data_IF_080067044551
#
_entry.id   IF_080067044551
#
_cell.length_a   1.000
_cell.length_b   1.000
_cell.length_c   1.000
_cell.angle_alpha   90.00
_cell.angle_beta   90.00
_cell.angle_gamma   90.00
#
_symmetry.space_group_name_H-M   'P 1'
#
loop_
_entity.id
_entity.type
_entity.pdbx_description
1 polymer ?
#
# COMPACT_ATOMS: atom_id res chain seq x y z
N UNK A 1 24.02 -3.99 11.32
CA UNK A 1 22.84 -4.34 10.19
C UNK A 1 22.94 -3.74 8.96
N UNK A 2 22.71 -4.87 7.86
CA UNK A 2 22.78 -4.96 6.32
C UNK A 2 21.53 -4.57 5.96
N UNK A 3 21.01 -3.91 5.13
CA UNK A 3 19.66 -4.10 3.94
C UNK A 3 20.32 -4.45 3.26
N UNK A 4 20.02 -5.80 2.35
CA UNK A 4 20.18 -6.68 1.32
C UNK A 4 19.37 -6.14 0.66
N UNK A 5 19.00 -5.12 -0.47
CA UNK A 5 18.85 -5.32 -2.11
C UNK A 5 19.24 -6.44 -2.83
N UNK A 6 18.50 -7.56 -3.50
CA UNK A 6 18.35 -8.56 -4.15
C UNK A 6 17.38 -8.83 -5.17
N UNK A 7 17.70 -9.33 -6.01
CA UNK A 7 17.28 -9.61 -7.59
C UNK A 7 17.71 -11.00 -8.19
N UNK A 8 16.61 -12.16 -8.56
CA UNK A 8 17.12 -12.99 -8.97
C UNK A 8 16.51 -13.60 -10.14
N UNK A 9 17.04 -13.87 -11.28
CA UNK A 9 16.84 -14.48 -12.89
C UNK A 9 16.16 -15.77 -12.63
N UNK A 10 15.21 -16.43 -13.39
CA UNK A 10 14.67 -17.51 -13.13
C UNK A 10 13.97 -17.91 -14.13
N UNK A 11 14.28 -19.61 -14.53
CA UNK A 11 13.54 -20.05 -15.62
C UNK A 11 12.08 -19.90 -16.00
N UNK A 12 11.48 -19.04 -14.96
CA UNK A 12 9.83 -18.64 -15.43
C UNK A 12 9.59 -17.99 -13.91
N UNK A 13 8.05 -18.15 -13.85
CA UNK A 13 7.49 -16.88 -12.62
C UNK A 13 7.23 -18.01 -11.70
N UNK A 14 6.71 -18.86 -11.82
CA UNK A 14 6.16 -19.69 -10.64
C UNK A 14 7.00 -20.73 -9.45
N UNK A 15 7.15 -20.74 -8.62
CA UNK A 15 7.45 -21.08 -7.29
C UNK A 15 8.15 -22.51 -7.67
N UNK A 16 7.70 -23.17 -8.57
CA UNK A 16 7.97 -24.40 -8.81
C UNK A 16 9.60 -24.30 -10.21
N UNK A 17 9.77 -23.23 -10.63
CA UNK A 17 11.09 -22.43 -11.28
C UNK A 17 12.07 -22.67 -10.54
N UNK A 18 13.54 -22.78 -11.48
CA UNK A 18 14.32 -22.55 -10.83
C UNK A 18 15.06 -21.26 -10.72
N UNK A 19 16.02 -21.12 -10.00
CA UNK A 19 16.68 -19.77 -10.15
C UNK A 19 17.65 -19.69 -10.90
N UNK A 20 18.44 -18.90 -11.90
CA UNK A 20 19.27 -19.52 -12.15
C UNK A 20 20.73 -17.94 -12.53
N UNK A 21 20.43 -16.84 -11.40
CA UNK A 21 20.94 -16.01 -11.13
C UNK A 21 20.95 -15.70 -10.41
N UNK A 22 21.73 -14.79 -9.19
CA UNK A 22 21.79 -14.23 -7.91
C UNK A 22 22.58 -12.65 -8.07
N UNK A 23 21.65 -11.64 -7.71
CA UNK A 23 22.29 -10.52 -7.64
C UNK A 23 21.87 -9.81 -6.21
N UNK A 24 22.91 -9.03 -5.61
CA UNK A 24 22.45 -7.97 -4.28
C UNK A 24 23.47 -7.46 -4.66
N UNK A 25 23.23 -6.11 -3.21
CA UNK A 25 23.55 -4.98 -3.42
C UNK A 25 23.75 -4.34 -1.79
N UNK A 26 24.66 -4.39 -0.80
CA UNK A 26 24.68 -4.55 0.21
C UNK A 26 23.86 -2.73 0.67
N UNK A 27 23.63 -2.24 1.22
CA UNK A 27 23.17 -0.78 2.17
C UNK A 27 23.73 -0.81 3.76
N UNK A 28 24.47 0.14 4.22
CA UNK A 28 25.07 0.16 5.50
C UNK A 28 24.85 1.80 6.05
N UNK A 29 24.14 1.81 6.99
CA UNK A 29 24.46 2.78 8.05
C UNK A 29 25.89 3.28 8.46
N UNK A 30 26.47 4.11 8.15
CA UNK A 30 27.23 4.72 8.74
C UNK A 30 27.17 6.41 9.10
N UNK A 31 27.49 6.48 10.30
CA UNK A 31 26.97 7.97 10.93
C UNK A 31 25.89 8.04 10.72
N UNK A 32 24.54 7.11 11.24
CA UNK A 32 23.16 7.61 10.91
C UNK A 32 22.81 8.11 9.49
N UNK A 33 23.74 7.87 8.41
CA UNK A 33 23.95 8.26 6.97
C UNK A 33 23.59 6.63 5.77
N UNK A 34 22.68 6.32 5.02
CA UNK A 34 22.74 4.95 4.67
C UNK A 34 22.94 5.50 3.47
N UNK A 35 23.93 4.14 2.69
CA UNK A 35 24.44 4.43 1.60
C UNK A 35 25.18 2.88 1.06
N UNK A 36 25.46 2.90 -0.14
CA UNK A 36 25.75 1.71 -0.67
C UNK A 36 27.06 1.41 0.37
N UNK A 37 27.29 0.35 0.54
CA UNK A 37 28.22 -0.67 1.28
C UNK A 37 29.80 -1.39 0.46
N UNK A 38 29.10 -1.91 -0.84
CA UNK A 38 29.20 -2.54 -2.27
C UNK A 38 29.08 -2.62 -2.98
N UNK A 39 30.08 -2.84 -4.51
CA UNK A 39 29.63 -3.21 -5.83
C UNK A 39 28.94 -4.40 -5.33
N UNK A 40 28.10 -4.17 -6.65
CA UNK A 40 26.71 -5.61 -6.35
C UNK A 40 27.67 -6.86 -6.69
N UNK A 41 27.29 -7.93 -6.13
CA UNK A 41 27.93 -9.33 -6.00
C UNK A 41 26.85 -9.88 -7.23
N UNK A 42 27.62 -10.83 -8.21
CA UNK A 42 26.14 -11.49 -8.58
C UNK A 42 27.00 -12.92 -9.04
N UNK A 43 26.05 -13.90 -9.31
CA UNK A 43 26.76 -15.44 -9.19
C UNK A 43 25.71 -16.31 -10.32
N UNK A 44 25.88 -16.90 -11.20
CA UNK A 44 24.77 -17.61 -12.22
C UNK A 44 24.84 -18.98 -10.78
N UNK A 45 23.80 -19.76 -11.24
CA UNK A 45 23.02 -21.03 -10.37
C UNK A 45 23.01 -21.89 -11.44
N UNK A 46 22.93 -23.17 -11.97
CA UNK A 46 22.88 -23.82 -12.57
C UNK A 46 21.38 -24.34 -12.34
N UNK A 47 20.53 -24.68 -13.26
CA UNK A 47 19.46 -25.47 -13.05
C UNK A 47 19.26 -26.57 -13.14
N UNK A 48 18.19 -27.67 -13.34
CA UNK A 48 17.81 -28.77 -13.35
C UNK A 48 17.21 -28.97 -14.99
N UNK A 49 16.48 -28.20 -15.19
CA UNK A 49 15.75 -27.79 -16.16
C UNK A 49 16.63 -27.06 -17.16
N UNK A 50 16.84 -27.39 -18.35
CA UNK A 50 17.14 -26.42 -19.77
C UNK A 50 15.89 -24.80 -19.13
N UNK A 51 17.00 -23.90 -19.75
CA UNK A 51 16.26 -22.25 -19.67
C UNK A 51 15.28 -22.34 -20.55
N UNK A 52 13.64 -22.07 -20.58
CA UNK A 52 13.04 -21.70 -21.60
C UNK A 52 13.36 -20.58 -22.13
N UNK A 53 13.15 -20.45 -23.72
CA UNK A 53 13.38 -19.34 -24.76
C UNK A 53 13.14 -17.97 -24.30
N UNK A 54 11.64 -18.05 -23.84
CA UNK A 54 10.79 -17.33 -22.97
C UNK A 54 11.60 -16.74 -22.14
N UNK A 55 12.59 -16.61 -21.33
CA UNK A 55 12.97 -16.47 -19.73
C UNK A 55 13.82 -15.90 -20.23
N UNK A 56 15.05 -16.63 -21.33
CA UNK A 56 16.19 -16.35 -22.07
C UNK A 56 16.11 -14.88 -23.00
N UNK A 57 14.85 -15.01 -23.59
CA UNK A 57 14.24 -13.54 -24.36
C UNK A 57 14.30 -12.25 -23.32
N UNK A 58 14.01 -12.36 -22.07
CA UNK A 58 14.13 -11.55 -21.31
C UNK A 58 15.93 -11.05 -20.44
N UNK A 59 15.48 -12.04 -20.06
CA UNK A 59 17.50 -11.92 -19.34
C UNK A 59 18.68 -12.41 -19.98
N UNK A 60 18.53 -12.30 -21.09
CA UNK A 60 19.52 -13.20 -21.56
C UNK A 60 20.37 -14.01 -21.47
N UNK A 61 20.25 -14.74 -20.23
CA UNK A 61 21.04 -16.32 -20.18
C UNK A 61 20.48 -17.24 -20.64
N UNK A 62 21.29 -18.22 -21.41
CA UNK A 62 21.44 -19.38 -21.76
C UNK A 62 21.81 -20.61 -20.79
N UNK A 63 21.64 -21.72 -21.48
CA UNK A 63 22.17 -23.15 -20.57
C UNK A 63 23.69 -23.09 -20.76
N UNK A 64 24.37 -22.29 -21.84
CA UNK A 64 25.78 -22.18 -21.52
C UNK A 64 26.83 -21.39 -20.79
N UNK A 65 25.88 -20.26 -20.55
CA UNK A 65 25.94 -19.46 -19.30
C UNK A 65 26.14 -20.10 -17.89
N UNK A 66 25.51 -20.90 -17.94
CA UNK A 66 24.97 -21.68 -16.39
C UNK A 66 25.14 -22.75 -16.04
N UNK A 67 26.38 -23.17 -17.07
CA UNK A 67 26.86 -25.21 -17.45
C UNK A 67 27.42 -25.66 -15.94
N UNK A 68 28.64 -24.48 -15.69
CA UNK A 68 29.62 -24.83 -14.81
C UNK A 68 29.01 -23.99 -13.70
N UNK A 69 28.14 -23.34 -13.54
CA UNK A 69 27.36 -22.64 -12.07
C UNK A 69 27.00 -24.22 -11.13
N UNK A 70 27.23 -23.61 -9.79
CA UNK A 70 26.77 -24.71 -8.88
C UNK A 70 24.91 -24.74 -8.77
N UNK A 71 24.36 -25.69 -8.19
CA UNK A 71 23.07 -25.64 -8.19
C UNK A 71 22.41 -24.84 -7.57
N UNK A 72 21.58 -24.21 -7.02
CA UNK A 72 20.26 -23.59 -6.05
C UNK A 72 20.83 -23.65 -4.47
N UNK A 73 20.75 -24.99 -3.78
CA UNK A 73 21.12 -25.90 -2.99
C UNK A 73 22.81 -24.86 -2.18
N UNK A 74 23.45 -24.97 -3.15
CA UNK A 74 24.66 -24.10 -3.06
C UNK A 74 24.57 -22.93 -2.84
N UNK A 75 24.10 -22.33 -3.76
CA UNK A 75 24.46 -20.99 -3.90
C UNK A 75 23.90 -20.17 -3.39
N UNK A 76 22.21 -20.44 -2.25
CA UNK A 76 21.63 -19.67 -1.89
C UNK A 76 22.35 -19.15 -0.85
N UNK A 77 23.24 -19.43 0.03
CA UNK A 77 23.53 -18.46 1.28
C UNK A 77 24.61 -17.89 1.19
N UNK A 78 24.94 -16.82 -0.09
CA UNK A 78 25.70 -16.02 -0.62
C UNK A 78 24.74 -14.89 -0.52
N UNK A 79 23.22 -15.18 -0.53
CA UNK A 79 22.13 -13.84 -0.29
C UNK A 79 22.20 -14.02 1.52
N UNK A 80 22.31 -14.99 2.30
CA UNK A 80 22.38 -14.91 3.86
C UNK A 80 23.26 -15.04 4.47
N UNK A 81 24.99 -15.30 4.06
CA UNK A 81 26.26 -15.18 4.51
C UNK A 81 26.29 -13.67 4.79
N UNK A 82 27.48 -13.93 5.41
CA UNK A 82 28.27 -12.23 5.90
C UNK A 82 29.34 -12.47 6.42
N UNK A 83 30.64 -13.09 5.34
CA UNK A 83 32.05 -12.82 5.95
C UNK A 83 32.32 -11.95 6.84
N UNK A 84 32.97 -12.07 8.70
CA UNK A 84 32.98 -11.20 9.70
C UNK A 84 31.88 -10.67 10.13
N UNK A 85 30.33 -10.57 9.72
CA UNK A 85 29.48 -10.00 10.09
C UNK A 85 27.94 -10.62 10.86
N UNK A 86 28.09 -10.75 12.07
CA UNK A 86 26.98 -11.79 12.82
C UNK A 86 25.61 -10.70 13.06
N UNK A 87 25.55 -9.78 12.34
CA UNK A 87 24.59 -8.49 12.34
C UNK A 87 23.40 -9.00 11.40
N UNK A 88 22.19 -8.80 11.75
CA UNK A 88 20.44 -8.73 11.27
C UNK A 88 21.03 -8.37 9.92
N UNK A 89 20.52 -9.36 8.87
CA UNK A 89 20.06 -8.66 7.67
C UNK A 89 18.27 -8.67 7.43
N UNK A 90 18.46 -7.18 6.96
CA UNK A 90 17.32 -7.10 6.01
C UNK A 90 16.93 -7.30 4.68
N UNK A 91 16.29 -8.13 3.92
CA UNK A 91 16.16 -8.66 2.56
C UNK A 91 15.46 -7.05 1.92
N UNK A 92 15.81 -6.62 0.77
CA UNK A 92 14.83 -5.54 0.05
C UNK A 92 15.07 -6.12 -1.35
N UNK A 93 13.99 -6.03 -2.27
CA UNK A 93 13.49 -6.67 -3.67
C UNK A 93 12.30 -5.60 -4.13
N UNK A 94 12.60 -5.60 -5.43
CA UNK A 94 11.68 -4.90 -6.17
C UNK A 94 10.27 -5.65 -7.00
N UNK A 95 9.19 -5.90 -5.57
CA UNK A 95 8.37 -7.18 -5.62
C UNK A 95 8.90 -8.31 -4.53
N UNK A 96 9.64 -8.11 -3.58
CA UNK A 96 9.72 -9.07 -2.57
C UNK A 96 9.07 -10.38 -1.93
N UNK A 97 7.69 -10.31 -2.94
CA UNK A 97 7.20 -11.62 -2.57
C UNK A 97 7.97 -12.83 -3.73
N UNK A 98 7.79 -12.47 -4.64
CA UNK A 98 8.97 -13.00 -6.03
C UNK A 98 10.20 -13.68 -5.64
N UNK A 99 11.17 -12.68 -5.11
CA UNK A 99 12.46 -13.50 -4.48
C UNK A 99 12.03 -14.01 -3.44
N UNK A 100 11.54 -14.10 -2.26
CA UNK A 100 11.18 -14.75 -0.88
C UNK A 100 10.82 -16.04 -1.33
N UNK A 101 10.00 -16.40 -2.03
CA UNK A 101 9.01 -17.46 -2.34
C UNK A 101 10.43 -18.57 -2.73
N UNK A 102 11.45 -18.25 -3.28
CA UNK A 102 13.19 -19.67 -3.94
C UNK A 102 13.68 -19.57 -2.47
N UNK A 103 13.31 -18.97 -1.02
CA UNK A 103 14.25 -19.07 0.07
C UNK A 103 13.56 -20.37 0.48
N UNK A 104 14.35 -20.97 1.54
CA UNK A 104 13.82 -21.58 2.00
C UNK A 104 13.03 -21.50 3.29
N UNK A 105 11.98 -21.29 3.72
CA UNK A 105 11.29 -21.04 4.48
C UNK A 105 11.50 -21.18 5.93
N UNK A 106 12.52 -21.73 6.47
CA UNK A 106 12.95 -21.49 7.68
C UNK A 106 14.24 -20.29 7.72
N UNK A 107 14.80 -19.84 6.52
CA UNK A 107 14.80 -18.31 6.49
C UNK A 107 14.24 -17.28 7.15
N UNK A 108 14.21 -17.10 8.21
CA UNK A 108 13.05 -16.09 9.06
C UNK A 108 13.92 -14.44 8.60
N UNK A 109 13.53 -14.00 7.63
CA UNK A 109 14.38 -12.08 7.83
C UNK A 109 12.99 -11.59 7.25
N UNK A 110 13.31 -10.29 7.39
CA UNK A 110 12.85 -9.07 7.22
C UNK A 110 12.74 -8.43 5.99
N UNK A 111 11.52 -8.61 5.07
CA UNK A 111 11.67 -7.55 3.88
C UNK A 111 10.54 -6.67 3.61
N UNK A 112 11.80 -5.74 2.69
CA UNK A 112 11.21 -4.60 2.09
C UNK A 112 10.86 -4.88 0.74
N UNK A 113 9.74 -4.31 0.38
CA UNK A 113 9.12 -4.54 -0.98
C UNK A 113 9.63 -3.06 -1.51
N UNK A 114 10.22 -2.32 -2.09
CA UNK A 114 10.47 -1.35 -2.58
C UNK A 114 9.24 -0.96 -3.54
N UNK A 115 8.40 -1.57 -4.65
CA UNK A 115 7.48 -1.71 -5.01
C UNK A 115 6.36 -1.11 -4.16
N UNK A 116 5.94 -1.92 -3.12
CA UNK A 116 4.82 -1.57 -2.37
C UNK A 116 4.74 -0.32 -1.67
N UNK A 117 6.21 -0.34 -1.15
CA UNK A 117 6.39 1.32 -0.49
C UNK A 117 6.66 2.23 -1.59
N UNK A 118 7.03 2.06 -2.86
CA UNK A 118 6.49 2.74 -3.67
C UNK A 118 5.50 3.71 -4.07
N UNK A 119 4.33 2.38 -3.64
CA UNK A 119 2.93 2.52 -4.32
C UNK A 119 2.45 3.23 -3.42
N UNK A 120 2.81 3.95 -2.13
CA UNK A 120 2.32 4.28 -0.98
C UNK A 120 3.35 5.76 -0.86
N UNK A 121 4.23 5.91 -1.36
CA UNK A 121 5.33 7.27 -1.29
C UNK A 121 5.06 8.04 -2.60
N UNK A 122 4.91 7.71 -3.35
CA UNK A 122 4.97 8.13 -4.63
C UNK A 122 3.75 7.66 -5.65
N UNK A 123 1.97 7.92 -4.94
CA UNK A 123 1.12 7.02 -5.61
C UNK A 123 0.21 7.75 -6.83
N UNK A 124 1.18 8.87 -7.22
CA UNK A 124 0.90 9.59 -8.66
C UNK A 124 1.85 9.47 -9.93
N UNK A 125 3.19 8.75 -9.50
CA UNK A 125 3.89 8.34 -10.92
C UNK A 125 2.94 7.35 -11.50
N UNK A 126 3.11 7.67 -12.95
CA UNK A 126 2.43 7.01 -13.78
C UNK A 126 2.95 5.49 -13.62
N UNK A 127 4.04 5.00 -13.53
CA UNK A 127 4.54 3.62 -12.97
C UNK A 127 5.67 3.32 -12.26
N UNK A 128 5.33 2.68 -11.43
CA UNK A 128 6.13 1.86 -10.65
C UNK A 128 7.47 0.45 -10.93
N UNK A 129 7.52 0.02 -12.34
CA UNK A 129 8.30 -0.69 -12.39
C UNK A 129 9.92 -0.14 -11.86
N UNK A 130 10.65 -0.86 -11.72
CA UNK A 130 11.99 -0.61 -11.03
C UNK A 130 12.43 0.25 -12.33
N UNK A 131 13.30 0.02 -13.09
CA UNK A 131 13.83 1.35 -14.06
C UNK A 131 12.75 2.40 -14.15
N UNK A 132 11.56 2.58 -14.53
CA UNK A 132 11.03 3.92 -14.24
C UNK A 132 11.31 4.51 -13.18
N UNK A 133 11.01 3.68 -12.50
CA UNK A 133 11.15 4.72 -11.09
C UNK A 133 12.89 5.46 -10.72
N UNK A 134 13.34 5.11 -11.22
CA UNK A 134 15.30 4.78 -11.71
C UNK A 134 15.07 6.39 -12.42
N UNK A 135 14.15 6.47 -13.17
CA UNK A 135 13.89 7.82 -14.17
C UNK A 135 13.10 8.84 -14.04
N UNK A 136 12.00 8.19 -13.15
CA UNK A 136 11.17 9.04 -12.67
C UNK A 136 11.25 9.80 -11.32
N UNK A 137 12.43 9.55 -10.56
CA UNK A 137 13.17 10.17 -9.31
C UNK A 137 14.26 10.40 -9.96
N UNK A 138 14.82 10.15 -11.12
CA UNK A 138 16.18 11.07 -11.18
C UNK A 138 17.03 10.29 -10.72
N UNK A 139 17.18 8.94 -10.10
CA UNK A 139 18.60 8.64 -8.97
C UNK A 139 19.32 8.69 -9.70
N UNK A 140 20.43 8.95 -8.64
CA UNK A 140 21.99 8.95 -9.39
C UNK A 140 22.38 7.83 -9.44
N UNK A 141 21.74 7.36 -10.35
CA UNK A 141 22.62 5.35 -10.69
C UNK A 141 23.71 5.94 -12.05
N UNK A 142 24.45 4.91 -11.53
CA UNK A 142 25.65 4.89 -12.86
C UNK A 142 25.61 4.11 -13.86
N UNK A 143 25.02 4.42 -15.09
CA UNK A 143 25.10 4.01 -15.93
C UNK A 143 25.04 2.38 -16.47
N UNK A 144 26.78 2.43 -15.85
CA UNK A 144 27.43 0.94 -16.61
C UNK A 144 26.59 -0.08 -15.22
N UNK A 145 26.71 0.24 -14.18
CA UNK A 145 25.87 -0.62 -12.64
C UNK A 145 24.83 -0.95 -12.80
N UNK A 146 23.74 0.26 -13.76
CA UNK A 146 22.51 0.00 -13.74
C UNK A 146 22.14 -0.77 -15.26
N UNK A 147 23.14 -1.55 -15.96
CA UNK A 147 23.03 -2.20 -17.17
C UNK A 147 23.88 -3.58 -17.55
N UNK A 148 23.25 -4.17 -18.15
CA UNK A 148 21.62 -3.99 -18.85
C UNK A 148 20.56 -4.47 -17.26
N UNK A 149 19.48 -3.51 -17.92
CA UNK A 149 18.16 -4.10 -17.17
C UNK A 149 17.67 -5.44 -17.10
N UNK A 150 17.25 -6.12 -16.31
CA UNK A 150 16.65 -7.73 -16.63
C UNK A 150 18.07 -8.44 -16.36
N UNK A 151 18.68 -8.03 -15.03
CA UNK A 151 20.09 -8.45 -14.44
C UNK A 151 19.66 -8.65 -13.23
N UNK A 152 20.76 -9.40 -12.37
CA UNK A 152 20.12 -9.71 -11.34
C UNK A 152 20.96 -8.53 -10.73
N UNK A 153 22.21 -8.36 -10.42
CA UNK A 153 23.25 -7.31 -10.07
C UNK A 153 22.92 -5.73 -10.44
N UNK A 154 22.59 -5.08 -11.76
CA UNK A 154 22.29 -4.04 -12.16
C UNK A 154 20.57 -4.19 -11.27
N UNK A 155 19.54 -5.08 -11.84
CA UNK A 155 18.68 -4.44 -10.83
C UNK A 155 18.64 -4.45 -9.36
N UNK A 156 19.47 -5.32 -8.47
CA UNK A 156 19.61 -4.91 -6.99
C UNK A 156 20.33 -3.62 -6.71
N UNK A 157 21.56 -3.00 -7.70
CA UNK A 157 21.86 -1.71 -7.36
C UNK A 157 20.61 -0.90 -7.61
N UNK A 158 19.69 -0.86 -8.63
CA UNK A 158 18.92 0.18 -8.47
C UNK A 158 17.50 -0.07 -7.73
N UNK A 159 17.28 -1.13 -7.24
CA UNK A 159 16.69 -1.31 -5.92
C UNK A 159 17.08 -0.61 -4.80
N UNK A 160 18.24 -0.86 -4.67
CA UNK A 160 19.20 0.18 -3.99
C UNK A 160 19.11 1.27 -3.72
N UNK A 161 19.13 2.01 -4.55
CA UNK A 161 19.14 3.30 -4.78
C UNK A 161 17.55 3.96 -4.84
N UNK A 162 16.14 3.22 -5.11
CA UNK A 162 15.30 3.06 -4.63
C UNK A 162 14.94 3.50 -3.40
N UNK A 163 15.50 2.37 -2.85
CA UNK A 163 15.66 2.09 -1.26
C UNK A 163 16.25 2.96 -0.39
N UNK A 164 17.49 3.72 -0.83
CA UNK A 164 17.94 4.90 -0.54
C UNK A 164 16.88 6.48 -0.62
N UNK A 165 16.02 6.32 -1.36
CA UNK A 165 15.45 7.54 -1.45
C UNK A 165 13.84 7.28 -1.02
N UNK A 166 13.78 6.03 -0.77
CA UNK A 166 12.58 5.75 0.27
C UNK A 166 13.23 6.14 1.81
N UNK A 167 14.92 5.95 2.23
CA UNK A 167 14.95 6.16 3.74
C UNK A 167 14.79 7.76 3.85
N UNK A 168 15.33 8.36 2.62
CA UNK A 168 15.49 10.02 2.74
C UNK A 168 13.49 10.23 3.51
N UNK A 169 12.82 9.62 3.39
CA UNK A 169 11.42 9.58 3.51
C UNK A 169 10.79 9.23 4.59
N UNK A 170 11.43 8.23 4.96
CA UNK A 170 9.97 6.99 5.81
C UNK A 170 11.42 6.17 6.59
N UNK A 171 11.31 5.91 7.84
CA UNK A 171 11.92 4.65 8.75
C UNK A 171 11.18 3.69 8.23
N UNK A 172 12.62 2.57 8.72
CA UNK A 172 12.86 1.28 8.39
C UNK A 172 11.12 0.25 8.74
N UNK A 173 10.73 1.05 9.86
CA UNK A 173 10.09 0.19 10.47
C UNK A 173 8.64 0.46 9.62
N UNK A 174 8.48 1.76 9.10
CA UNK A 174 7.57 1.92 7.97
C UNK A 174 7.47 1.46 6.88
N UNK A 175 8.95 1.23 5.74
CA UNK A 175 8.63 0.45 5.17
C UNK A 175 8.47 -0.87 5.15
N UNK A 176 8.73 -1.84 6.50
CA UNK A 176 9.02 -3.09 6.53
C UNK A 176 6.84 -3.16 6.99
N UNK A 177 6.28 -2.12 7.41
CA UNK A 177 4.96 -2.32 7.79
C UNK A 177 4.28 -1.91 6.25
N UNK A 178 4.85 -1.07 5.89
CA UNK A 178 4.09 -1.37 3.88
C UNK A 178 4.26 -2.48 3.25
N UNK A 179 5.38 -3.19 3.03
CA UNK A 179 5.98 -4.23 2.99
C UNK A 179 4.58 -5.57 3.46
N UNK A 180 4.26 -5.42 4.24
CA UNK A 180 3.97 -6.80 4.59
C UNK A 180 2.01 -6.50 4.69
N UNK A 181 1.51 -5.66 4.33
CA UNK A 181 0.64 -4.78 3.73
C UNK A 181 0.14 -5.01 2.29
N UNK A 182 -1.15 -5.20 2.05
CA UNK A 182 -1.51 -5.60 0.89
C UNK A 182 -0.87 -4.40 -0.47
N UNK A 183 -0.49 -4.47 -1.30
CA UNK A 183 -0.14 -3.46 -2.64
C UNK A 183 -1.45 -1.97 -2.82
N UNK A 184 -0.98 -0.94 -2.74
CA UNK A 184 -1.96 0.08 -2.36
C UNK A 184 -1.82 0.58 -3.76
N UNK A 185 -3.16 0.48 -4.85
CA UNK A 185 -3.37 0.69 -5.92
C UNK A 185 -3.71 2.54 -6.14
N UNK A 186 -3.70 3.56 -6.42
CA UNK A 186 -4.14 4.63 -6.92
C UNK A 186 -4.89 4.53 -8.33
N UNK A 187 -4.67 3.57 -9.33
CA UNK A 187 -5.71 4.20 -10.35
C UNK A 187 -5.84 2.55 -11.18
N UNK A 188 -6.72 2.20 -11.57
CA UNK A 188 -6.77 1.62 -12.79
C UNK A 188 -5.74 1.11 -13.26
N UNK A 189 -4.80 0.12 -13.76
CA UNK A 189 -4.06 -0.02 -15.01
C UNK A 189 -4.44 -0.74 -16.28
N UNK A 190 -6.04 -1.38 -16.29
CA UNK A 190 -6.74 -2.10 -17.33
C UNK A 190 -7.36 -1.05 -17.67
N UNK A 191 -8.28 -2.18 -18.53
CA UNK A 191 -10.01 -1.90 -19.02
C UNK A 191 -10.24 -0.38 -19.21
N UNK A 192 -11.92 0.13 -18.98
CA UNK A 192 -12.20 1.28 -19.53
C UNK A 192 -11.95 2.45 -18.19
N UNK A 193 -11.33 1.65 -17.35
CA UNK A 193 -11.11 3.16 -16.00
C UNK A 193 -9.86 3.39 -16.25
N UNK A 194 -9.05 2.49 -17.14
CA UNK A 194 -7.72 2.70 -17.19
C UNK A 194 -6.75 4.00 -16.58
N UNK A 195 -6.09 4.43 -15.87
CA UNK A 195 -5.56 5.23 -15.73
C UNK A 195 -6.32 6.16 -14.33
N UNK A 196 -7.58 5.88 -13.95
CA UNK A 196 -8.71 6.93 -13.52
C UNK A 196 -8.51 6.19 -11.89
N UNK A 197 -8.88 6.81 -11.10
CA UNK A 197 -9.05 6.30 -9.55
C UNK A 197 -9.64 5.24 -9.35
N UNK A 198 -9.73 4.76 -8.62
CA UNK A 198 -11.34 4.09 -7.74
C UNK A 198 -12.44 4.10 -7.99
N UNK A 199 -12.66 5.63 -7.42
CA UNK A 199 -13.58 6.44 -7.25
C UNK A 199 -14.41 6.31 -8.51
N UNK A 200 -13.74 6.40 -9.67
CA UNK A 200 -14.04 6.42 -10.96
C UNK A 200 -15.49 5.43 -11.30
N UNK A 201 -15.35 4.17 -10.62
CA UNK A 201 -15.73 2.91 -10.72
C UNK A 201 -17.01 3.02 -9.88
N UNK A 202 -18.12 2.66 -10.76
CA UNK A 202 -19.70 2.18 -10.12
C UNK A 202 -19.70 1.26 -9.26
N UNK A 203 -20.91 1.29 -8.06
CA UNK A 203 -20.31 0.09 -7.52
C UNK A 203 -21.01 -1.11 -7.94
N UNK A 204 -21.57 -1.12 -8.93
CA UNK A 204 -21.93 -2.39 -9.95
C UNK A 204 -20.26 -2.97 -9.90
N UNK A 205 -19.73 -2.02 -10.74
CA UNK A 205 -18.39 -2.86 -11.30
C UNK A 205 -17.76 -3.31 -10.28
N UNK A 206 -16.92 -2.72 -9.03
CA UNK A 206 -16.62 -3.01 -8.16
C UNK A 206 -17.00 -4.74 -7.73
N UNK A 207 -17.98 -4.55 -7.04
CA UNK A 207 -18.76 -5.74 -6.87
C UNK A 207 -18.93 -7.09 -8.26
N UNK A 208 -18.54 -6.50 -9.47
CA UNK A 208 -18.44 -7.29 -10.49
C UNK A 208 -16.80 -7.69 -10.23
N UNK A 209 -15.60 -7.23 -10.42
CA UNK A 209 -14.52 -7.52 -9.89
C UNK A 209 -13.94 -8.25 -8.99
N UNK A 210 -15.56 -8.33 -7.74
CA UNK A 210 -14.85 -9.37 -6.54
C UNK A 210 -15.09 -10.60 -6.96
N UNK A 211 -15.94 -10.97 -7.41
CA UNK A 211 -16.94 -11.95 -8.39
C UNK A 211 -15.82 -12.80 -9.32
N UNK A 212 -15.10 -11.70 -9.95
CA UNK A 212 -14.11 -12.08 -11.07
C UNK A 212 -12.46 -12.80 -10.80
N UNK A 213 -11.97 -13.04 -11.23
CA UNK A 213 -9.96 -13.54 -11.18
C UNK A 213 -9.67 -12.59 -11.53
N UNK A 214 -9.10 -11.29 -10.73
CA UNK A 214 -8.25 -10.37 -10.42
C UNK A 214 -7.91 -10.98 -8.89
N UNK A 215 -6.44 -10.39 -8.92
CA UNK A 215 -5.53 -10.62 -8.26
C UNK A 215 -5.95 -10.16 -6.57
N UNK A 216 -6.09 -10.42 -5.72
CA UNK A 216 -5.78 -10.66 -4.13
C UNK A 216 -5.35 -8.92 -4.05
N UNK A 217 -4.67 -7.94 -3.76
CA UNK A 217 -4.61 -7.03 -4.24
C UNK A 217 -5.25 -6.16 -4.80
N UNK A 218 -5.74 -6.66 -5.99
CA UNK A 218 -6.59 -5.48 -6.41
C UNK A 218 -8.44 -5.96 -6.19
N UNK A 219 -8.61 -7.14 -5.19
CA UNK A 219 -9.88 -7.14 -4.76
C UNK A 219 -9.78 -6.31 -3.36
N UNK A 220 -8.41 -6.47 -2.94
CA UNK A 220 -8.47 -5.87 -1.63
C UNK A 220 -8.46 -4.39 -1.85
N UNK A 221 -8.39 -4.03 -2.41
CA UNK A 221 -8.40 -2.32 -2.83
C UNK A 221 -9.46 -1.92 -3.35
N UNK A 222 -10.37 -2.74 -4.00
CA UNK A 222 -12.01 -2.83 -4.39
C UNK A 222 -12.58 -2.59 -2.81
N UNK A 223 -12.47 -3.41 -2.12
CA UNK A 223 -13.19 -3.84 -0.76
C UNK A 223 -12.71 -2.71 0.02
N UNK A 224 -11.84 -1.96 0.33
CA UNK A 224 -11.05 -0.57 0.52
C UNK A 224 -11.70 0.18 0.33
N UNK A 225 -11.95 0.13 -0.85
CA UNK A 225 -13.18 1.62 -1.95
C UNK A 225 -14.48 1.21 -1.41
N UNK A 226 -14.99 0.03 -1.49
CA UNK A 226 -16.30 0.32 -1.21
C UNK A 226 -16.70 0.75 0.49
N UNK A 227 -15.88 0.21 1.40
CA UNK A 227 -15.67 0.17 2.48
C UNK A 227 -15.74 1.87 2.94
N UNK A 228 -14.77 2.75 2.02
CA UNK A 228 -14.71 4.41 2.12
C UNK A 228 -15.89 4.92 2.00
N UNK A 229 -16.57 4.15 0.91
CA UNK A 229 -17.94 4.67 0.62
C UNK A 229 -18.61 4.72 1.37
N UNK A 230 -18.82 3.35 2.11
CA UNK A 230 -19.97 3.21 3.16
C UNK A 230 -19.30 4.40 4.31
N UNK A 231 -18.25 4.46 5.01
CA UNK A 231 -17.98 5.45 5.65
C UNK A 231 -18.68 6.65 4.91
N UNK A 232 -18.41 6.97 4.04
CA UNK A 232 -18.22 8.37 3.43
C UNK A 232 -20.19 8.33 3.27
N UNK A 233 -20.66 7.81 3.43
CA UNK A 233 -22.27 7.80 3.51
C UNK A 233 -23.19 7.89 4.88
N UNK A 234 -22.00 7.03 5.59
CA UNK A 234 -22.45 7.08 7.07
C UNK A 234 -22.27 8.67 7.48
N UNK A 235 -20.67 8.97 7.05
CA UNK A 235 -20.57 10.15 7.58
C UNK A 235 -21.19 11.62 7.63
N UNK A 236 -21.32 11.54 6.25
CA UNK A 236 -22.79 12.06 5.74
C UNK A 236 -24.10 12.35 6.42
N UNK A 237 -24.52 11.53 6.57
CA UNK A 237 -25.60 10.67 7.30
C UNK A 237 -25.45 11.46 8.46
N UNK A 238 -24.55 11.19 9.30
CA UNK A 238 -24.40 11.79 10.70
C UNK A 238 -24.22 13.14 10.69
N UNK A 239 -23.62 13.70 10.07
CA UNK A 239 -23.45 15.36 9.78
C UNK A 239 -24.87 15.86 9.70
N UNK A 240 -26.27 15.20 8.76
CA UNK A 240 -27.14 15.44 8.65
C UNK A 240 -27.94 15.67 9.73
N UNK A 241 -28.03 14.77 10.16
CA UNK A 241 -28.46 14.50 11.91
C UNK A 241 -28.31 15.40 12.73
N UNK A 242 -27.09 15.33 12.78
CA UNK A 242 -26.49 16.82 13.80
C UNK A 242 -27.11 18.11 13.56
N UNK A 243 -26.85 18.42 12.09
CA UNK A 243 -27.20 19.34 11.70
C UNK A 243 -28.74 20.07 11.52
N UNK A 244 -29.61 18.67 11.54
CA UNK A 244 -30.97 19.37 12.04
C UNK A 244 -31.48 19.10 13.04
N UNK A 245 -30.19 18.75 14.42
CA UNK A 245 -30.65 18.54 15.83
C UNK A 245 -30.28 20.39 16.09
N UNK A 246 -28.95 20.72 15.44
CA UNK A 246 -28.70 22.09 15.91
C UNK A 246 -29.55 23.16 15.05
N UNK A 247 -30.57 22.78 14.36
CA UNK A 247 -31.25 23.65 13.84
C UNK A 247 -32.34 23.83 14.14
N UNK A 248 -32.94 22.78 14.92
CA UNK A 248 -33.92 22.82 15.59
C UNK A 248 -34.19 24.30 16.26
N UNK A 249 -35.75 24.46 15.98
CA UNK A 249 -35.89 26.05 16.68
C UNK A 249 -36.25 26.20 17.59
N UNK A 250 -37.27 25.09 18.16
CA UNK A 250 -37.80 25.13 19.53
C UNK A 250 -37.81 23.50 20.62
N UNK A 251 -37.84 23.43 21.74
CA UNK A 251 -37.71 22.40 22.42
C UNK A 251 -38.43 21.47 21.40
N UNK A 252 -40.04 21.56 21.54
CA UNK A 252 -40.85 20.96 20.58
C UNK A 252 -40.52 20.46 19.05
N UNK A 253 -39.19 21.11 18.73
CA UNK A 253 -38.60 20.72 17.23
C UNK A 253 -37.92 19.58 17.43
N UNK A 254 -37.18 19.71 18.74
CA UNK A 254 -36.55 18.64 19.06
C UNK A 254 -36.95 17.89 19.67
N UNK A 255 -38.18 17.65 20.12
CA UNK A 255 -38.71 16.37 20.31
C UNK A 255 -39.34 15.87 19.40
N UNK A 256 -39.99 16.39 18.52
CA UNK A 256 -40.76 16.06 17.28
C UNK A 256 -39.55 15.31 16.33
N UNK A 257 -38.40 15.77 16.45
CA UNK A 257 -37.42 14.84 16.10
C UNK A 257 -37.04 13.75 16.49
N UNK A 258 -37.15 13.79 17.64
CA UNK A 258 -36.29 12.71 18.83
C UNK A 258 -37.72 11.64 18.73
N UNK A 259 -39.23 11.77 19.16
CA UNK A 259 -40.28 10.96 18.81
C UNK A 259 -40.85 10.34 17.75
N UNK A 260 -40.57 8.97 17.26
CA UNK A 260 -41.61 8.22 17.42
C UNK A 260 -42.15 8.41 15.97
N UNK A 261 -42.57 9.61 15.40
CA UNK A 261 -43.74 9.52 14.72
C UNK A 261 -43.64 10.52 13.03
N UNK A 262 -42.01 10.70 13.13
CA UNK A 262 -41.46 11.84 11.79
C UNK A 262 -41.24 10.72 11.04
N UNK A 263 -41.94 10.20 9.60
CA UNK A 263 -41.42 9.16 8.90
C UNK A 263 -40.07 9.65 8.07
N UNK A 264 -38.90 9.89 8.98
CA UNK A 264 -37.58 10.61 8.75
C UNK A 264 -37.07 9.74 9.96
N UNK A 265 -37.26 9.43 11.25
CA UNK A 265 -36.47 8.55 11.65
C UNK A 265 -35.98 7.10 11.18
N UNK A 266 -37.78 6.26 11.23
CA UNK A 266 -37.76 4.89 10.27
C UNK A 266 -36.84 5.16 8.98
N UNK A 267 -37.15 6.31 7.96
CA UNK A 267 -36.37 5.83 7.04
C UNK A 267 -34.84 5.95 6.97
N UNK A 268 -34.69 6.86 7.72
CA UNK A 268 -32.50 6.58 8.18
C UNK A 268 -32.21 5.39 8.91
N UNK A 269 -32.96 4.96 9.71
CA UNK A 269 -32.52 3.50 10.48
C UNK A 269 -31.34 3.88 11.48
N UNK A 270 -31.20 4.56 12.14
CA UNK A 270 -30.89 4.97 13.39
C UNK A 270 -30.98 3.78 14.19
N UNK A 271 -29.90 3.36 15.20
CA UNK A 271 -30.29 2.00 15.91
C UNK A 271 -30.12 2.53 17.06
N UNK A 272 -30.92 2.49 18.31
CA UNK A 272 -30.14 2.92 19.61
C UNK A 272 -29.18 2.13 20.06
N UNK A 273 -28.57 2.69 20.80
CA UNK A 273 -27.02 1.81 21.52
C UNK A 273 -25.64 1.86 20.68
N UNK A 274 -26.23 2.02 19.28
CA UNK A 274 -24.70 3.00 18.66
C UNK A 274 -24.39 4.28 19.07
N UNK A 275 -23.13 4.37 18.89
CA UNK A 275 -21.99 5.44 18.57
C UNK A 275 -22.94 6.76 18.52
N UNK A 276 -23.07 6.76 17.06
CA UNK A 276 -24.12 7.93 16.33
C UNK A 276 -25.19 8.09 17.29
N UNK A 277 -25.99 7.38 17.84
CA UNK A 277 -27.36 7.22 18.67
C UNK A 277 -27.02 7.88 19.81
N UNK A 278 -25.78 7.50 20.45
CA UNK A 278 -25.52 8.54 21.64
C UNK A 278 -24.80 9.54 21.24
N UNK A 279 -24.01 10.07 20.16
CA UNK A 279 -24.20 11.08 19.68
C UNK A 279 -25.08 11.80 19.50
N UNK A 280 -26.09 11.64 19.02
CA UNK A 280 -27.56 12.84 18.83
C UNK A 280 -28.18 13.05 20.10
N UNK A 281 -27.91 11.99 20.67
CA UNK A 281 -28.61 11.72 22.79
C UNK A 281 -27.62 13.72 23.11
N UNK A 282 -26.47 13.46 22.72
CA UNK A 282 -25.55 14.59 23.79
C UNK A 282 -25.89 15.80 22.66
N UNK A 283 -25.90 15.71 21.38
CA UNK A 283 -25.86 17.17 20.53
C UNK A 283 -27.90 17.77 21.10
N UNK A 284 -28.53 16.93 21.23
CA UNK A 284 -30.11 17.03 21.11
C UNK A 284 -29.56 17.64 23.11
N UNK A 285 -29.42 16.93 23.57
CA UNK A 285 -29.65 17.27 25.31
C UNK A 285 -29.15 18.98 25.18
N UNK A 286 -27.29 19.30 24.47
CA UNK A 286 -27.26 20.62 24.61
C UNK A 286 -27.70 21.41 23.85
N UNK A 287 -28.51 21.24 22.62
CA UNK A 287 -29.29 22.23 21.97
C UNK A 287 -30.38 22.44 22.60
N UNK A 288 -30.95 21.80 23.24
CA UNK A 288 -32.36 21.62 24.41
C UNK A 288 -31.78 22.67 25.54
N UNK A 289 -30.59 22.63 26.29
CA UNK A 289 -30.17 23.70 27.26
C UNK A 289 -30.41 25.07 26.97
N UNK A 290 -29.71 25.08 25.39
CA UNK A 290 -29.60 26.58 25.01
C UNK A 290 -31.22 26.73 24.67
N UNK A 291 -31.66 26.19 23.99
CA UNK A 291 -33.29 26.54 24.05
C UNK A 291 -33.92 27.08 25.05
N UNK A 292 -33.98 26.62 26.01
CA UNK A 292 -34.54 26.61 27.13
C UNK A 292 -33.86 27.71 28.02
N UNK A 293 -32.37 28.06 28.01
CA UNK A 293 -31.87 29.56 28.58
C UNK A 293 -32.00 31.08 27.88
N UNK A 294 -32.72 30.75 26.54
CA UNK A 294 -33.52 31.88 25.57
C UNK A 294 -34.59 32.26 25.99
N UNK A 295 -34.26 33.69 26.88
CA UNK A 295 -35.35 34.54 26.88
C UNK A 295 -36.13 34.52 26.20
N UNK A 296 -37.80 33.99 26.71
CA UNK A 296 -38.98 33.75 26.10
C UNK A 296 -39.12 34.93 24.87
N UNK A 297 -40.26 35.36 24.21
CA UNK A 297 -40.41 36.35 22.90
C UNK A 297 -40.94 37.74 23.93
N UNK A 298 -39.97 38.60 23.81
CA UNK A 298 -40.41 40.22 24.58
C UNK A 298 -41.73 40.44 23.58
N UNK A 299 -42.88 40.57 24.32
CA UNK A 299 -44.11 40.78 23.92
C UNK A 299 -44.32 42.10 24.41
N UNK A 300 -43.46 43.16 23.24
CA UNK A 300 -44.01 44.85 23.87
C UNK A 300 -45.33 44.84 23.89
N UNK A 301 -45.76 45.49 25.50
CA UNK A 301 -47.16 45.71 25.59
C UNK A 301 -47.24 47.27 24.79
N UNK A 302 -48.44 46.38 23.66
CA UNK A 302 -48.97 47.49 22.94
C UNK A 302 -49.47 48.61 23.85
N UNK A 303 -48.61 49.92 24.25
CA UNK A 303 -49.16 51.05 25.00
C UNK A 303 -50.07 51.29 24.37
N UNK A 304 -51.65 51.36 25.14
CA UNK A 304 -52.46 52.37 24.72
C UNK A 304 -52.35 54.24 24.40
N UNK A 305 -51.99 54.52 23.22
CA UNK A 305 -52.39 55.95 23.14
C UNK A 305 -53.72 56.83 24.29
N UNK A 306 -52.77 57.41 25.00
CA UNK A 306 -53.81 58.91 25.70
C UNK A 306 -53.88 59.78 24.70
#
# INVERSE_FOLDING_TARGET
MIIRPCDLETTGLDASDEVIEIGFTDLRNVSEIWGLSSVSKQSFVRPARPIPPESSGIHHITDEDVKDALPWADRWRMLVEVPGDDGKIIFAAHAAHYERQYLDPLIQADWICTWKCSLRQWPELESHKLQALRYALKLPADPERASPPHRAAPDSYVCGLVLLELLEYQTIETLLRWSSEPAVFSRFDFGKFDGKPLSAADDGFLAWMLDKDFSEDWKWNVRREIERRAAAKRDARIKKWVDGVRAAATVKDLENWWFGEAESFAAERIIPGTDEYDLLIREAASRKAVLQAAPGPIFESSGAPA
#
